data_IF_944083877865
#
_entry.id   IF_944083877865
#
_cell.length_a   1.000
_cell.length_b   1.000
_cell.length_c   1.000
_cell.angle_alpha   90.00
_cell.angle_beta   90.00
_cell.angle_gamma   90.00
#
_symmetry.space_group_name_H-M   'P 1'
#
loop_
_entity.id
_entity.type
_entity.pdbx_description
1 polymer ?
#
# COMPACT_ATOMS: atom_id res chain seq x y z
N UNK A 1 -23.15 36.24 -21.55
CA UNK A 1 -23.65 36.16 -20.27
C UNK A 1 -24.44 35.15 -20.14
N UNK A 2 -24.54 34.07 -20.59
CA UNK A 2 -24.79 32.79 -20.32
C UNK A 2 -23.84 32.17 -19.44
N UNK A 3 -22.65 32.14 -20.09
CA UNK A 3 -21.31 31.40 -19.48
C UNK A 3 -21.17 32.20 -18.14
N UNK A 4 -21.30 33.15 -18.35
CA UNK A 4 -21.21 33.99 -16.87
C UNK A 4 -22.10 33.60 -15.49
N UNK A 5 -23.31 33.36 -16.12
CA UNK A 5 -24.24 32.38 -15.19
C UNK A 5 -23.56 31.04 -14.82
N UNK A 6 -23.16 30.41 -15.81
CA UNK A 6 -22.40 28.74 -15.57
C UNK A 6 -21.23 28.83 -14.42
N UNK A 7 -20.41 29.89 -14.54
CA UNK A 7 -18.73 29.71 -13.92
C UNK A 7 -19.79 30.18 -12.51
N UNK A 8 -20.62 31.02 -12.38
CA UNK A 8 -20.99 31.68 -10.67
C UNK A 8 -21.09 30.20 -9.97
N UNK A 9 -22.47 29.41 -11.10
CA UNK A 9 -22.79 28.10 -10.14
C UNK A 9 -21.91 27.31 -10.09
N UNK A 10 -20.80 26.86 -10.82
CA UNK A 10 -20.09 26.03 -10.57
C UNK A 10 -19.40 26.50 -9.32
N UNK A 11 -18.63 27.80 -9.31
CA UNK A 11 -18.01 28.20 -8.17
C UNK A 11 -18.48 28.23 -6.72
N UNK A 12 -20.22 28.28 -6.73
CA UNK A 12 -21.33 27.82 -5.55
C UNK A 12 -20.98 26.71 -5.24
N UNK A 13 -21.39 25.70 -6.22
CA UNK A 13 -21.84 24.24 -5.96
C UNK A 13 -20.07 23.56 -5.70
N UNK A 14 -19.19 24.25 -6.16
CA UNK A 14 -17.55 23.41 -5.82
C UNK A 14 -16.78 23.81 -4.68
N UNK A 15 -17.91 25.73 -3.89
CA UNK A 15 -17.89 25.54 -2.80
C UNK A 15 -18.47 25.50 -1.06
N UNK A 16 -19.79 24.76 -2.07
CA UNK A 16 -20.81 24.36 -0.64
C UNK A 16 -19.88 22.32 -1.34
N UNK A 17 -19.69 21.97 -1.84
CA UNK A 17 -19.55 20.48 -2.28
C UNK A 17 -18.34 20.59 -1.00
N UNK A 18 -17.07 21.11 -1.22
CA UNK A 18 -16.01 21.32 -0.35
C UNK A 18 -16.22 21.23 0.89
N UNK A 19 -17.25 22.73 1.02
CA UNK A 19 -16.92 22.33 2.55
C UNK A 19 -17.75 21.42 3.41
N UNK A 20 -19.34 21.44 2.96
CA UNK A 20 -19.81 20.24 3.71
C UNK A 20 -19.13 18.77 3.18
N UNK A 21 -18.18 18.23 2.40
CA UNK A 21 -17.82 17.08 2.39
C UNK A 21 -16.46 17.59 3.68
N UNK A 22 -15.68 18.69 4.16
CA UNK A 22 -14.89 18.84 5.13
C UNK A 22 -15.23 17.99 6.35
N UNK A 23 -16.94 19.11 6.70
CA UNK A 23 -17.97 18.84 7.91
C UNK A 23 -17.95 17.57 8.40
N UNK A 24 -18.60 16.95 7.17
CA UNK A 24 -18.79 15.47 7.38
C UNK A 24 -17.04 14.22 7.29
N UNK A 25 -16.10 14.56 6.75
CA UNK A 25 -14.98 14.19 7.27
C UNK A 25 -14.46 14.33 9.09
N UNK A 26 -15.08 15.68 8.80
CA UNK A 26 -14.16 16.31 10.67
C UNK A 26 -15.15 15.73 11.26
N UNK A 27 -16.34 15.35 11.45
CA UNK A 27 -17.22 15.65 12.86
C UNK A 27 -17.58 13.41 12.83
N UNK A 28 -17.17 13.10 12.11
CA UNK A 28 -17.22 11.12 11.89
C UNK A 28 -16.43 10.11 12.25
N UNK A 29 -15.40 10.09 13.17
CA UNK A 29 -14.80 9.33 13.97
C UNK A 29 -13.88 9.59 15.28
N UNK A 30 -14.82 9.18 16.25
CA UNK A 30 -13.63 9.17 17.09
C UNK A 30 -12.97 7.42 16.76
N UNK A 31 -11.52 7.78 17.46
CA UNK A 31 -11.08 6.91 18.25
C UNK A 31 -10.79 5.43 17.82
N UNK A 32 -10.38 4.90 16.85
CA UNK A 32 -9.94 3.62 16.50
C UNK A 32 -8.59 3.43 16.97
N UNK A 33 -8.24 2.86 17.85
CA UNK A 33 -7.89 1.82 17.85
C UNK A 33 -6.54 1.51 17.19
N UNK A 34 -6.10 2.50 16.61
CA UNK A 34 -5.03 2.47 15.53
C UNK A 34 -3.74 2.63 16.55
N UNK A 35 -3.27 0.90 16.89
CA UNK A 35 -2.55 0.74 17.78
C UNK A 35 -2.34 -1.06 17.28
N UNK A 36 -2.49 -1.34 16.10
CA UNK A 36 -2.52 -2.35 15.24
C UNK A 36 -2.10 -2.45 13.83
N UNK A 37 -1.14 -1.64 13.89
CA UNK A 37 -0.75 -1.58 12.98
C UNK A 37 0.56 -2.60 11.95
N UNK A 38 1.20 -2.92 12.67
CA UNK A 38 1.70 -5.17 13.15
C UNK A 38 1.20 -5.84 11.60
N UNK A 39 0.56 -5.37 10.73
CA UNK A 39 -0.50 -6.20 9.82
C UNK A 39 -0.12 -6.08 8.15
N UNK A 40 1.26 -5.91 8.16
CA UNK A 40 1.64 -5.85 6.85
C UNK A 40 2.79 -6.41 6.67
N UNK A 41 2.61 -8.00 5.54
CA UNK A 41 3.82 -8.85 5.65
C UNK A 41 4.42 -8.69 4.41
N UNK A 42 6.11 -7.44 4.31
CA UNK A 42 6.60 -7.29 3.38
C UNK A 42 7.27 -8.57 2.05
N UNK A 43 7.50 -9.62 2.89
CA UNK A 43 7.76 -10.76 2.06
C UNK A 43 6.60 -11.15 1.51
N UNK A 44 5.26 -11.66 2.02
CA UNK A 44 4.20 -11.73 1.17
C UNK A 44 4.40 -10.82 0.11
N UNK A 45 3.78 -9.40 0.19
CA UNK A 45 3.96 -8.56 -0.90
C UNK A 45 4.83 -8.62 -1.82
N UNK A 46 6.39 -8.76 -1.69
CA UNK A 46 7.56 -8.74 -2.39
C UNK A 46 6.89 -9.88 -3.27
N UNK A 47 6.67 -11.29 -3.01
CA UNK A 47 6.53 -12.49 -3.39
C UNK A 47 5.25 -12.40 -4.27
N UNK A 48 4.56 -12.01 -4.34
CA UNK A 48 3.02 -11.21 -4.94
C UNK A 48 2.98 -11.05 -5.91
N UNK A 49 4.65 -9.83 -5.48
CA UNK A 49 4.73 -8.79 -6.79
C UNK A 49 5.58 -9.51 -7.60
N UNK A 50 6.68 -10.50 -7.51
CA UNK A 50 7.34 -11.36 -8.22
C UNK A 50 6.32 -11.72 -8.69
N UNK A 51 5.92 -12.61 -8.50
CA UNK A 51 5.25 -13.74 -8.70
C UNK A 51 4.24 -13.34 -10.11
N UNK A 52 3.35 -12.24 -9.78
CA UNK A 52 2.43 -11.29 -10.55
C UNK A 52 3.47 -10.54 -11.89
N UNK A 53 4.78 -10.55 -11.84
CA UNK A 53 5.43 -9.84 -13.19
C UNK A 53 5.50 -10.42 -13.65
N UNK A 54 6.15 -11.69 -13.31
CA UNK A 54 6.85 -12.98 -13.73
C UNK A 54 5.42 -13.83 -14.98
N UNK A 55 4.34 -13.77 -13.87
CA UNK A 55 2.91 -14.44 -14.76
C UNK A 55 2.21 -13.72 -15.85
N UNK A 56 2.40 -12.33 -15.38
CA UNK A 56 1.68 -11.49 -16.68
C UNK A 56 2.86 -11.24 -17.68
N UNK A 57 4.12 -11.19 -17.73
CA UNK A 57 5.05 -11.08 -18.86
C UNK A 57 4.87 -12.95 -19.82
N UNK A 58 5.37 -13.58 -19.05
CA UNK A 58 5.04 -15.28 -19.69
C UNK A 58 3.70 -14.82 -20.03
N UNK A 59 2.15 -14.57 -19.49
CA UNK A 59 0.88 -14.79 -20.59
C UNK A 59 0.93 -13.22 -21.50
N UNK A 60 2.07 -12.21 -21.45
CA UNK A 60 1.98 -11.77 -22.69
C UNK A 60 3.55 -12.47 -24.16
N UNK A 61 3.93 -12.79 -23.36
CA UNK A 61 4.63 -13.72 -24.89
C UNK A 61 4.25 -14.59 -25.23
N UNK A 62 4.01 -15.71 -24.35
CA UNK A 62 2.42 -16.68 -25.13
C UNK A 62 1.62 -16.38 -25.82
N UNK A 63 0.95 -15.62 -25.67
CA UNK A 63 -0.32 -14.62 -26.24
C UNK A 63 0.23 -13.84 -27.15
N UNK A 64 0.97 -13.08 -27.59
CA UNK A 64 1.67 -12.54 -28.47
C UNK A 64 2.51 -13.77 -29.93
N UNK A 65 3.35 -14.46 -29.20
CA UNK A 65 3.45 -15.62 -29.75
C UNK A 65 2.46 -16.54 -31.19
N UNK A 66 1.48 -16.88 -30.21
CA UNK A 66 0.32 -17.70 -30.73
C UNK A 66 -0.69 -16.55 -31.66
N UNK A 67 -0.60 -15.58 -30.89
CA UNK A 67 -1.32 -14.54 -32.01
C UNK A 67 -0.75 -14.50 -33.56
N UNK A 68 0.84 -14.42 -33.38
CA UNK A 68 1.50 -14.07 -34.92
C UNK A 68 1.41 -15.28 -35.38
N UNK A 69 1.66 -16.23 -34.94
CA UNK A 69 1.75 -17.86 -35.73
C UNK A 69 0.27 -18.30 -36.39
N UNK A 70 -1.25 -17.65 -35.79
CA UNK A 70 -2.49 -17.73 -36.16
C UNK A 70 -2.59 -16.41 -36.88
N UNK A 71 -2.18 -15.45 -36.73
CA UNK A 71 -2.11 -14.08 -37.67
C UNK A 71 -3.53 -13.70 -37.33
N UNK A 72 -4.26 -13.97 -35.38
CA UNK A 72 -5.34 -13.98 -35.10
C UNK A 72 -5.45 -12.79 -34.02
N UNK A 73 -5.68 -11.81 -34.24
CA UNK A 73 -5.57 -10.60 -32.84
C UNK A 73 -6.34 -11.10 -31.89
N UNK A 74 -7.51 -11.83 -32.53
CA UNK A 74 -9.26 -11.90 -31.34
C UNK A 74 -8.88 -13.18 -30.31
N UNK A 75 -7.86 -14.07 -31.30
CA UNK A 75 -7.18 -15.39 -30.26
C UNK A 75 -6.11 -14.86 -29.67
N UNK A 76 -5.68 -14.14 -30.06
CA UNK A 76 -4.10 -13.67 -28.93
C UNK A 76 -4.45 -12.67 -27.91
N UNK A 77 -6.06 -11.73 -28.16
CA UNK A 77 -6.50 -11.10 -26.85
C UNK A 77 -7.85 -12.07 -26.22
N UNK A 78 -8.03 -13.39 -26.70
CA UNK A 78 -8.52 -14.05 -25.23
C UNK A 78 -7.76 -15.11 -24.68
N UNK A 79 -6.81 -15.28 -24.96
CA UNK A 79 -5.74 -15.97 -24.27
C UNK A 79 -4.88 -14.97 -23.60
N UNK A 80 -4.70 -13.89 -23.74
CA UNK A 80 -4.12 -12.94 -23.34
C UNK A 80 -5.48 -12.61 -22.34
N UNK A 81 -6.56 -12.41 -21.95
CA UNK A 81 -7.10 -12.16 -21.19
C UNK A 81 -7.61 -13.00 -20.57
N UNK A 82 -7.36 -14.48 -20.49
CA UNK A 82 -7.50 -15.97 -20.03
C UNK A 82 -6.25 -15.99 -19.25
N UNK A 83 -4.88 -15.51 -19.51
CA UNK A 83 -4.26 -15.98 -18.77
C UNK A 83 -4.01 -15.10 -17.69
N UNK A 84 -4.63 -13.67 -17.86
CA UNK A 84 -4.51 -12.25 -17.16
C UNK A 84 -5.51 -12.49 -15.95
N UNK A 85 -6.54 -13.13 -16.10
CA UNK A 85 -7.75 -13.44 -14.98
C UNK A 85 -6.93 -14.83 -14.20
N UNK A 86 -6.32 -16.08 -15.01
CA UNK A 86 -5.86 -16.65 -14.19
C UNK A 86 -4.83 -15.97 -13.18
N UNK A 87 -3.77 -15.17 -13.47
CA UNK A 87 -2.71 -14.75 -12.86
C UNK A 87 -3.83 -13.66 -11.23
N UNK A 88 -4.74 -13.04 -12.18
CA UNK A 88 -5.14 -12.35 -10.43
C UNK A 88 -5.72 -13.51 -9.53
N UNK A 89 -6.48 -14.64 -10.09
CA UNK A 89 -7.04 -15.84 -9.40
C UNK A 89 -5.74 -16.15 -8.78
N UNK A 90 -4.48 -15.94 -8.95
CA UNK A 90 -3.48 -16.97 -8.55
C UNK A 90 -2.55 -15.94 -7.42
N UNK A 91 -2.82 -14.46 -7.84
CA UNK A 91 -2.03 -13.10 -7.00
C UNK A 91 -2.83 -12.75 -5.94
N UNK A 92 -4.44 -12.48 -5.98
CA UNK A 92 -5.06 -11.33 -5.52
C UNK A 92 -5.67 -12.19 -4.00
N UNK A 93 -6.37 -13.22 -4.11
CA UNK A 93 -6.61 -13.43 -2.95
C UNK A 93 -5.37 -13.87 -1.64
N UNK A 94 -5.83 -14.00 -1.00
CA UNK A 94 -4.91 -13.58 0.28
C UNK A 94 -4.36 -15.42 0.98
N UNK A 95 -3.29 -15.53 -0.38
CA UNK A 95 -3.28 -17.15 0.28
C UNK A 95 -2.06 -17.76 1.46
N UNK A 96 -2.00 -18.47 2.01
CA UNK A 96 -1.83 -19.37 3.12
C UNK A 96 0.12 -18.39 3.21
N UNK A 97 0.66 -18.99 1.75
CA UNK A 97 2.35 -18.42 2.04
C UNK A 97 2.17 -16.99 1.98
N UNK A 98 1.44 -16.24 1.66
CA UNK A 98 1.61 -14.71 1.38
C UNK A 98 1.73 -14.07 2.93
N UNK A 99 1.02 -14.63 4.19
CA UNK A 99 0.81 -14.17 5.32
C UNK A 99 1.51 -15.05 6.69
N UNK A 100 2.88 -15.41 6.20
CA UNK A 100 3.18 -16.32 7.11
C UNK A 100 4.75 -15.37 7.82
N UNK A 101 4.76 -13.84 7.56
CA UNK A 101 6.01 -13.33 8.35
C UNK A 101 4.89 -11.48 8.76
N UNK A 102 4.21 -11.87 9.99
CA UNK A 102 4.26 -11.16 10.63
C UNK A 102 5.41 -10.15 11.17
N UNK A 103 5.64 -8.87 10.45
CA UNK A 103 5.99 -8.33 10.95
C UNK A 103 6.44 -7.26 12.23
N UNK A 104 7.30 -7.22 13.44
CA UNK A 104 7.12 -6.55 14.50
C UNK A 104 7.43 -5.54 14.38
N UNK A 105 7.15 -4.76 14.29
CA UNK A 105 7.09 -2.63 14.58
C UNK A 105 7.56 -2.56 15.64
N UNK A 106 9.08 -2.00 16.23
CA UNK A 106 9.16 -1.08 17.30
C UNK A 106 8.17 -0.21 17.76
N UNK A 107 7.85 0.25 18.78
CA UNK A 107 6.71 1.00 18.92
C UNK A 107 7.31 2.72 18.81
N UNK A 108 6.64 3.23 18.27
CA UNK A 108 6.64 4.52 17.67
C UNK A 108 6.77 5.54 18.84
N UNK A 109 8.16 5.94 19.16
CA UNK A 109 8.67 6.66 20.19
C UNK A 109 9.62 5.65 21.53
N UNK A 110 10.77 5.75 21.14
CA UNK A 110 11.78 5.07 21.83
C UNK A 110 11.77 5.06 23.47
N UNK A 111 11.07 4.32 23.49
CA UNK A 111 10.34 4.55 25.03
C UNK A 111 9.86 2.61 25.37
N UNK A 112 10.44 2.19 25.79
CA UNK A 112 10.52 0.70 26.60
C UNK A 112 10.83 -0.69 25.68
N UNK A 113 12.15 -0.05 25.67
CA UNK A 113 13.47 -1.31 25.66
C UNK A 113 14.89 -1.01 26.34
N UNK A 114 14.78 0.18 27.19
CA UNK A 114 15.23 0.19 28.22
C UNK A 114 14.74 0.69 29.57
N UNK A 115 14.54 -0.88 29.77
CA UNK A 115 14.61 -1.75 31.28
C UNK A 115 14.73 -3.47 31.38
N UNK A 116 16.13 -3.06 31.22
CA UNK A 116 16.67 -4.44 31.79
C UNK A 116 18.03 -5.11 32.00
N UNK A 117 19.01 -3.74 31.34
CA UNK A 117 20.36 -3.66 31.76
C UNK A 117 20.69 -1.91 31.91
N UNK A 118 20.90 -2.08 33.17
CA UNK A 118 21.45 -0.87 33.75
C UNK A 118 23.00 -0.41 32.63
N UNK A 119 23.03 0.90 31.71
CA UNK A 119 23.96 1.35 32.08
C UNK A 119 22.99 3.24 32.81
N UNK A 120 23.37 2.74 34.02
CA UNK A 120 24.24 4.01 35.29
C UNK A 120 24.83 4.50 34.27
N UNK A 121 24.84 6.11 33.46
CA UNK A 121 26.21 6.88 33.28
C UNK A 121 26.26 7.75 34.44
N UNK A 122 27.46 6.90 35.18
CA UNK A 122 27.97 7.14 36.22
C UNK A 122 29.11 7.85 35.78
N UNK A 123 28.20 9.68 35.69
CA UNK A 123 29.17 10.97 35.22
C UNK A 123 30.55 10.98 36.36
N UNK A 124 31.32 9.97 36.18
CA UNK A 124 32.84 10.28 37.09
C UNK A 124 33.46 12.30 37.45
N UNK A 125 32.61 12.88 38.31
CA UNK A 125 32.95 13.96 38.07
C UNK A 125 34.36 14.19 38.42
N UNK A 126 35.15 13.50 38.51
CA UNK A 126 36.46 13.11 39.02
C UNK A 126 37.38 13.52 37.93
N UNK A 127 37.11 13.15 36.81
CA UNK A 127 37.83 13.99 35.23
C UNK A 127 37.81 14.94 35.04
N UNK A 128 36.77 15.61 35.17
CA UNK A 128 37.19 17.22 35.46
C UNK A 128 37.64 18.35 36.30
N UNK A 129 37.93 17.61 37.13
CA UNK A 129 38.63 18.68 38.29
C UNK A 129 39.90 18.71 38.16
N UNK A 130 41.11 17.80 37.35
CA UNK A 130 42.33 18.08 36.88
C UNK A 130 42.51 18.91 35.69
N UNK A 131 42.18 20.16 35.47
CA UNK A 131 42.81 20.96 34.53
C UNK A 131 42.75 22.37 35.25
#
# INVERSE_FOLDING_TARGET
MAEQILDQVRDLAEGQIVSRICLLVSSGKARTRLTDYNLKDFEGQKLAEILATVALSAVGVASFLMGFILQDIALALKIGLGGTALTFLLVVPPWPPFNRHKVDWLPVGGGSAITSAQQEIVIDEKLFSKQ
#
